data_IF_954589479604
#
_entry.id   IF_954589479604
#
_cell.length_a   1.000
_cell.length_b   1.000
_cell.length_c   1.000
_cell.angle_alpha   90.00
_cell.angle_beta   90.00
_cell.angle_gamma   90.00
#
_symmetry.space_group_name_H-M   'P 1'
#
loop_
_entity.id
_entity.type
_entity.pdbx_description
1 polymer ?
#
# COMPACT_ATOMS: atom_id res chain seq x y z
N UNK A 1 -33.90 8.22 -13.65
CA UNK A 1 -34.22 7.21 -14.60
C UNK A 1 -34.95 5.82 -13.90
N UNK A 2 -34.60 4.79 -13.79
CA UNK A 2 -34.82 3.61 -13.64
C UNK A 2 -35.35 3.59 -11.88
N UNK A 3 -34.69 4.23 -11.29
CA UNK A 3 -35.04 4.16 -9.81
C UNK A 3 -36.37 5.19 -9.68
N UNK A 4 -36.70 5.93 -10.24
CA UNK A 4 -37.75 7.16 -10.27
C UNK A 4 -38.57 6.37 -10.54
N UNK A 5 -39.06 5.85 -11.94
CA UNK A 5 -39.80 4.84 -12.38
C UNK A 5 -40.30 3.79 -11.93
N UNK A 6 -39.43 3.43 -10.47
CA UNK A 6 -39.69 2.59 -9.69
C UNK A 6 -40.53 2.86 -8.67
N UNK A 7 -40.03 4.20 -8.16
CA UNK A 7 -40.43 4.69 -6.75
C UNK A 7 -42.18 5.20 -7.20
N UNK A 8 -42.53 5.86 -8.75
CA UNK A 8 -43.56 6.04 -8.90
C UNK A 8 -44.70 5.30 -9.65
N UNK A 9 -43.63 4.47 -10.15
CA UNK A 9 -44.69 2.74 -10.10
C UNK A 9 -45.86 2.76 -8.38
N UNK A 10 -44.27 2.44 -7.57
CA UNK A 10 -44.97 2.15 -6.05
C UNK A 10 -45.88 2.97 -5.82
N UNK A 11 -45.92 4.29 -5.85
CA UNK A 11 -46.86 5.63 -5.41
C UNK A 11 -48.12 4.80 -5.97
N UNK A 12 -48.07 4.95 -7.60
CA UNK A 12 -49.20 4.64 -7.93
C UNK A 12 -50.23 3.31 -8.20
N UNK A 13 -49.41 1.93 -7.39
CA UNK A 13 -49.59 0.95 -6.68
C UNK A 13 -50.46 1.08 -5.00
N UNK A 14 -49.62 1.75 -4.53
CA UNK A 14 -49.91 2.16 -3.18
C UNK A 14 -51.66 2.84 -3.28
N UNK A 15 -51.58 3.68 -4.46
CA UNK A 15 -52.91 4.60 -4.62
C UNK A 15 -53.94 3.80 -4.78
N UNK A 16 -53.63 2.51 -5.58
CA UNK A 16 -54.61 1.44 -5.77
C UNK A 16 -54.89 0.41 -4.68
N UNK A 17 -54.11 0.57 -4.70
CA UNK A 17 -54.36 -0.85 -3.01
C UNK A 17 -55.15 0.00 -1.65
N UNK A 18 -55.18 1.21 -1.57
CA UNK A 18 -56.04 2.08 -0.81
C UNK A 18 -57.81 1.86 -0.92
N UNK A 19 -57.47 2.07 -2.26
CA UNK A 19 -59.08 1.50 -2.94
C UNK A 19 -59.60 -0.01 -2.67
N UNK A 20 -58.75 -0.56 -3.30
CA UNK A 20 -59.30 -2.08 -3.45
C UNK A 20 -58.01 -2.63 -2.56
N UNK A 21 -58.18 -3.48 -1.56
CA UNK A 21 -57.00 -4.38 -1.13
C UNK A 21 -56.93 -5.97 -1.56
N UNK A 22 -56.62 -5.67 -2.91
CA UNK A 22 -56.49 -7.21 -3.52
C UNK A 22 -54.79 -7.61 -3.14
N UNK A 23 -54.89 -9.01 -3.06
CA UNK A 23 -53.60 -9.77 -2.85
C UNK A 23 -52.78 -10.00 -3.89
N UNK A 24 -53.14 -9.96 -4.94
CA UNK A 24 -52.14 -9.52 -5.96
C UNK A 24 -51.35 -8.01 -6.05
N UNK A 25 -52.56 -6.90 -5.66
CA UNK A 25 -51.43 -5.69 -5.75
C UNK A 25 -50.26 -5.80 -4.35
N UNK A 26 -50.79 -6.52 -3.17
CA UNK A 26 -49.99 -6.76 -2.23
C UNK A 26 -48.74 -7.60 -3.05
N UNK A 27 -48.63 -8.05 -3.43
CA UNK A 27 -47.72 -9.28 -4.53
C UNK A 27 -46.53 -7.84 -5.48
N UNK A 28 -47.42 -7.32 -6.37
CA UNK A 28 -46.63 -5.94 -7.03
C UNK A 28 -45.68 -4.83 -6.20
N UNK A 29 -46.65 -4.87 -4.93
CA UNK A 29 -46.03 -3.77 -4.00
C UNK A 29 -44.59 -4.07 -3.60
N UNK A 30 -44.72 -5.59 -3.12
CA UNK A 30 -43.24 -6.04 -2.43
C UNK A 30 -42.38 -6.18 -3.60
N UNK A 31 -42.79 -6.80 -4.60
CA UNK A 31 -41.59 -6.77 -5.77
C UNK A 31 -40.85 -5.06 -6.02
N UNK A 32 -41.71 -4.10 -6.36
CA UNK A 32 -41.08 -3.08 -6.63
C UNK A 32 -40.26 -2.32 -5.15
N UNK A 33 -41.13 -2.81 -4.06
CA UNK A 33 -40.22 -2.43 -2.49
C UNK A 33 -38.73 -3.65 -2.66
N UNK A 34 -38.69 -4.61 -3.07
CA UNK A 34 -37.66 -5.52 -3.15
C UNK A 34 -36.40 -5.03 -4.39
N UNK A 35 -37.11 -4.59 -5.52
CA UNK A 35 -36.66 -3.76 -6.42
C UNK A 35 -35.63 -2.66 -5.66
N UNK A 36 -36.59 -1.73 -5.40
CA UNK A 36 -35.62 -0.55 -4.74
C UNK A 36 -35.02 -0.94 -3.58
N UNK A 37 -34.69 -1.73 -2.54
CA UNK A 37 -34.24 -1.82 -2.39
C UNK A 37 -32.65 -3.00 -2.41
N UNK A 38 -32.75 -3.37 -3.75
CA UNK A 38 -31.80 -3.84 -4.65
C UNK A 38 -31.12 -2.88 -4.82
N UNK A 39 -31.51 -2.14 -5.50
CA UNK A 39 -30.88 -0.79 -6.11
C UNK A 39 -30.01 0.11 -4.87
N UNK A 40 -30.70 0.38 -3.89
CA UNK A 40 -30.55 1.08 -2.70
C UNK A 40 -28.78 0.56 -2.08
N UNK A 41 -28.97 -1.23 -1.82
CA UNK A 41 -27.93 -1.95 -1.62
C UNK A 41 -27.20 -1.74 -2.59
N UNK A 42 -26.76 -1.94 -3.68
CA UNK A 42 -25.89 -1.61 -4.95
C UNK A 42 -25.45 -0.20 -4.87
N UNK A 43 -25.66 0.90 -4.32
CA UNK A 43 -25.29 1.95 -4.52
C UNK A 43 -24.57 2.46 -3.34
N UNK A 44 -25.35 2.04 -1.96
CA UNK A 44 -24.26 1.52 -0.90
C UNK A 44 -23.25 0.51 -0.84
N UNK A 45 -23.05 -0.28 -1.64
CA UNK A 45 -22.49 -1.28 -2.05
C UNK A 45 -20.77 -0.53 -2.95
N UNK A 46 -21.35 0.48 -3.47
CA UNK A 46 -20.35 1.30 -4.56
C UNK A 46 -19.88 2.37 -3.73
N UNK A 47 -20.64 2.85 -2.82
CA UNK A 47 -20.30 3.95 -2.07
C UNK A 47 -19.17 3.51 -1.23
N UNK A 48 -19.59 2.24 -0.21
CA UNK A 48 -18.45 1.91 0.40
C UNK A 48 -17.00 0.90 -0.47
N UNK A 49 -17.33 0.67 -1.72
CA UNK A 49 -16.15 0.58 -2.44
C UNK A 49 -14.83 1.89 -2.82
N UNK A 50 -15.97 2.25 -3.29
CA UNK A 50 -14.90 3.64 -3.64
C UNK A 50 -14.88 4.37 -2.74
N UNK A 51 -14.87 4.40 -1.38
CA UNK A 51 -14.22 5.01 0.15
C UNK A 51 -12.74 4.18 0.37
N UNK A 52 -13.78 2.60 0.50
CA UNK A 52 -12.20 2.03 0.61
C UNK A 52 -10.68 2.52 -0.50
N UNK A 53 -11.58 2.45 -1.84
CA UNK A 53 -10.11 2.84 -2.83
C UNK A 53 -10.02 4.25 -2.26
N UNK A 54 -10.18 4.78 -2.12
CA UNK A 54 -9.74 6.08 -1.88
C UNK A 54 -8.77 6.26 -0.33
N UNK A 55 -9.62 5.19 0.39
CA UNK A 55 -8.45 5.47 1.64
C UNK A 55 -7.10 4.46 1.37
N UNK A 56 -7.14 3.76 0.48
CA UNK A 56 -5.97 3.18 0.50
C UNK A 56 -4.85 4.06 -0.45
N UNK A 57 -5.59 4.65 -1.48
CA UNK A 57 -4.78 5.59 -1.88
C UNK A 57 -4.15 6.75 -1.49
N UNK A 58 -5.16 7.14 -0.61
CA UNK A 58 -4.46 8.43 0.36
C UNK A 58 -3.98 7.73 1.35
N UNK A 59 -3.85 6.82 2.38
CA UNK A 59 -3.05 6.40 3.61
C UNK A 59 -1.95 5.71 3.55
N UNK A 60 -1.77 4.66 2.58
CA UNK A 60 -0.88 3.83 2.20
C UNK A 60 0.36 4.69 2.21
N UNK A 61 0.20 5.91 1.89
CA UNK A 61 1.56 7.32 1.72
C UNK A 61 2.61 7.04 2.61
N UNK A 62 1.99 6.63 4.07
CA UNK A 62 3.16 6.41 5.08
C UNK A 62 3.64 5.76 5.35
N UNK A 63 3.35 4.38 5.09
CA UNK A 63 4.00 3.17 4.70
C UNK A 63 4.66 2.92 3.60
N UNK A 64 4.39 3.16 2.77
CA UNK A 64 5.35 3.61 1.36
C UNK A 64 6.65 4.54 1.95
N UNK A 65 6.39 5.76 2.18
CA UNK A 65 7.34 6.65 2.51
C UNK A 65 7.95 6.21 3.79
N UNK A 66 7.73 5.14 4.42
CA UNK A 66 8.81 4.67 5.34
C UNK A 66 9.49 3.46 4.58
N UNK A 67 8.64 2.74 4.23
CA UNK A 67 9.66 1.50 3.32
C UNK A 67 10.70 2.38 2.13
N UNK A 68 10.46 3.65 1.71
CA UNK A 68 11.18 4.16 0.80
C UNK A 68 12.41 4.43 1.72
N UNK A 69 12.04 5.15 2.86
CA UNK A 69 13.40 5.95 3.95
C UNK A 69 14.18 4.78 4.15
N UNK A 70 13.40 3.69 4.63
CA UNK A 70 14.46 2.47 5.20
C UNK A 70 14.98 1.43 3.75
N UNK A 71 14.94 1.41 2.40
CA UNK A 71 15.62 1.51 1.21
C UNK A 71 16.27 2.35 1.04
N UNK A 72 16.10 3.51 1.42
CA UNK A 72 17.60 4.61 1.00
C UNK A 72 18.31 4.66 1.79
N UNK A 73 18.54 4.33 3.36
CA UNK A 73 19.03 3.71 4.05
C UNK A 73 19.81 2.59 4.16
N UNK A 74 19.25 1.48 3.69
CA UNK A 74 20.15 0.23 2.93
C UNK A 74 20.76 0.48 2.17
N UNK A 75 20.65 1.13 1.03
CA UNK A 75 21.39 1.55 -0.41
C UNK A 75 22.67 2.35 -0.17
N UNK A 76 22.14 3.44 0.60
CA UNK A 76 23.36 4.48 0.88
C UNK A 76 24.39 3.31 1.90
N UNK A 77 24.30 2.58 2.57
CA UNK A 77 25.02 1.56 3.77
C UNK A 77 25.79 0.44 2.49
N UNK A 78 25.01 0.08 1.61
CA UNK A 78 25.20 -1.39 0.66
C UNK A 78 26.70 -0.85 -0.03
N UNK A 79 28.02 -1.18 0.37
CA UNK A 79 29.03 -1.10 0.06
C UNK A 79 29.08 -2.20 -1.74
N UNK A 80 29.21 -1.68 -2.71
CA UNK A 80 29.15 -2.66 -4.33
C UNK A 80 30.36 -2.79 -4.66
N UNK A 81 31.55 -1.93 -4.17
CA UNK A 81 32.52 -2.02 -4.57
C UNK A 81 33.84 -1.76 -3.82
N UNK A 82 34.77 -2.01 -3.58
CA UNK A 82 35.81 -1.91 -2.72
C UNK A 82 37.25 -1.53 -3.87
N UNK A 83 38.38 -0.71 -2.91
CA UNK A 83 39.53 -0.69 -3.73
C UNK A 83 40.28 -1.47 -2.63
N UNK A 84 41.42 -2.35 -3.52
CA UNK A 84 42.28 -2.83 -2.71
C UNK A 84 43.71 -1.96 -2.31
N UNK A 85 44.23 -1.91 -1.75
CA UNK A 85 46.11 -1.24 -1.94
C UNK A 85 46.29 -1.87 -3.00
N UNK A 86 46.50 -2.58 -3.59
CA UNK A 86 46.86 -2.89 -4.51
C UNK A 86 46.64 -2.19 -6.39
N UNK A 87 45.46 -1.76 -5.82
CA UNK A 87 44.81 -0.46 -6.76
C UNK A 87 43.69 -1.98 -7.36
N UNK A 88 43.51 -3.00 -7.11
CA UNK A 88 42.18 -3.58 -7.54
C UNK A 88 40.95 -3.69 -7.40
N UNK A 89 40.11 -2.99 -7.86
CA UNK A 89 38.25 -3.14 -7.32
C UNK A 89 38.11 -4.61 -7.80
N UNK A 90 37.42 -4.72 -6.58
CA UNK A 90 36.37 -5.73 -6.15
C UNK A 90 35.44 -5.70 -5.83
N UNK A 91 34.00 -6.09 -6.89
CA UNK A 91 33.04 -5.84 -6.41
C UNK A 91 31.96 -7.29 -5.77
N UNK A 92 32.42 -8.36 -5.87
CA UNK A 92 32.17 -9.46 -5.20
C UNK A 92 31.78 -9.50 -3.85
N UNK A 93 30.48 -9.61 -3.24
CA UNK A 93 30.68 -9.53 -1.53
C UNK A 93 31.68 -10.17 -0.68
N UNK A 94 31.73 -11.51 -1.02
CA UNK A 94 32.83 -12.23 -0.25
C UNK A 94 34.39 -11.91 -0.31
N UNK A 95 34.77 -11.00 -1.59
CA UNK A 95 35.83 -10.54 -1.99
C UNK A 95 36.35 -8.85 -1.09
N UNK A 96 35.07 -8.26 -0.91
CA UNK A 96 34.71 -7.25 0.02
C UNK A 96 34.68 -7.63 1.15
N UNK A 97 34.22 -8.69 1.58
CA UNK A 97 33.93 -9.31 2.97
C UNK A 97 35.80 -9.14 3.28
N UNK A 98 36.42 -10.32 2.51
CA UNK A 98 37.62 -10.54 3.34
C UNK A 98 39.06 -9.18 3.08
N UNK A 99 38.51 -8.05 2.25
CA UNK A 99 39.46 -7.23 2.22
C UNK A 99 39.14 -6.30 3.84
N UNK A 100 37.60 -6.25 3.84
CA UNK A 100 37.22 -6.04 5.57
C UNK A 100 37.75 -6.34 6.72
N UNK A 101 37.93 -7.66 6.41
CA UNK A 101 38.28 -8.84 7.42
C UNK A 101 39.91 -8.75 7.71
N UNK A 102 40.93 -8.52 6.47
CA UNK A 102 42.30 -8.54 6.59
C UNK A 102 42.19 -6.99 7.13
N UNK A 103 41.72 -5.77 6.58
CA UNK A 103 41.72 -4.42 7.41
C UNK A 103 41.58 -4.89 8.88
N UNK A 104 40.79 -6.02 9.44
CA UNK A 104 40.45 -5.26 10.59
C UNK A 104 41.40 -6.09 11.36
N UNK A 105 42.12 -7.29 10.73
CA UNK A 105 43.36 -8.03 11.63
C UNK A 105 44.17 -7.47 11.77
N UNK A 106 44.79 -6.99 10.50
CA UNK A 106 45.80 -5.59 10.74
C UNK A 106 45.46 -4.81 11.64
N UNK A 107 44.59 -3.91 11.68
CA UNK A 107 44.22 -2.68 12.43
C UNK A 107 44.19 -3.10 14.00
N UNK A 108 43.75 -4.31 14.80
CA UNK A 108 43.94 -4.89 16.01
C UNK A 108 44.88 -5.90 16.32
N UNK A 109 45.81 -6.39 15.18
CA UNK A 109 46.69 -6.85 15.40
C UNK A 109 48.50 -6.35 16.14
N UNK A 110 48.17 -4.93 15.81
CA UNK A 110 49.14 -3.78 15.76
C UNK A 110 49.16 -3.30 16.99
N UNK A 111 50.09 -2.83 18.59
CA UNK A 111 49.98 -2.31 19.40
C UNK A 111 49.82 -0.96 19.38
N UNK A 112 48.53 -0.22 19.71
CA UNK A 112 48.15 1.09 19.96
C UNK A 112 49.52 1.99 19.67
N UNK A 113 50.41 1.90 20.08
CA UNK A 113 51.67 2.98 19.94
C UNK A 113 52.84 3.32 18.27
N UNK A 114 52.09 2.24 17.98
CA UNK A 114 52.86 1.96 16.51
C UNK A 114 52.31 3.15 15.51
N UNK A 115 51.32 3.56 15.70
CA UNK A 115 50.56 3.98 15.09
C UNK A 115 51.15 5.15 14.25
N UNK A 116 51.60 5.10 12.83
CA UNK A 116 51.86 6.85 11.93
C UNK A 116 50.36 6.63 10.93
N UNK A 117 50.22 7.37 11.35
CA UNK A 117 48.78 7.82 10.61
C UNK A 117 49.26 8.77 9.14
N UNK A 118 49.23 8.06 8.46
CA UNK A 118 48.94 8.31 6.68
C UNK A 118 48.33 9.51 6.41
N UNK A 119 47.49 10.00 7.21
CA UNK A 119 46.31 10.92 6.66
C UNK A 119 46.57 11.75 7.29
N UNK A 120 47.39 12.09 8.43
CA UNK A 120 47.66 13.47 9.44
C UNK A 120 47.85 15.37 8.30
N UNK A 121 48.11 14.49 6.93
CA UNK A 121 48.76 16.12 6.61
C UNK A 121 47.73 16.01 5.25
N UNK A 122 46.37 16.13 5.44
CA UNK A 122 45.56 16.80 4.08
C UNK A 122 44.72 17.78 4.69
#
# INVERSE_FOLDING_TARGET
>A
MQLETQLTALRAAELQHKKDPSPALTAQLQTHRQEIQKFMAQDAKKALQWTRQIFYEKTNKADTLLARRFRQRQQSKHITQIQTPDGQLRTLPHQIATVFQDYYVSLYDHDPESRQDPNATR
#
